data_IF_771692387333
#
_entry.id   IF_771692387333
#
_cell.length_a   1.000
_cell.length_b   1.000
_cell.length_c   1.000
_cell.angle_alpha   90.00
_cell.angle_beta   90.00
_cell.angle_gamma   90.00
#
_symmetry.space_group_name_H-M   'P 1'
#
loop_
_entity.id
_entity.type
_entity.pdbx_description
1 polymer ?
#
# COMPACT_ATOMS: atom_id res chain seq x y z
N UNK A 1 2.99 -8.11 5.22
CA UNK A 1 4.43 -8.24 4.84
C UNK A 1 4.07 -7.93 3.65
N UNK A 2 5.00 -7.55 3.18
CA UNK A 2 5.05 -6.96 1.41
C UNK A 2 6.72 -6.17 1.39
N UNK A 3 6.83 -6.51 -0.46
CA UNK A 3 8.39 -6.14 -1.00
C UNK A 3 7.47 -5.20 -2.16
N UNK A 4 8.82 -4.09 -2.12
CA UNK A 4 9.13 -3.53 -3.49
C UNK A 4 10.44 -3.42 -4.57
N UNK A 5 10.03 -3.68 -5.26
CA UNK A 5 11.17 -3.78 -6.23
C UNK A 5 11.63 -2.25 -7.00
N UNK A 6 12.54 -1.35 -6.39
CA UNK A 6 13.06 0.04 -7.07
C UNK A 6 13.05 -0.16 -8.54
N UNK A 7 13.52 1.14 -9.42
CA UNK A 7 14.08 0.93 -10.44
C UNK A 7 15.35 0.81 -11.06
N UNK A 8 16.07 0.35 -9.88
CA UNK A 8 17.58 -0.20 -10.25
C UNK A 8 17.54 -1.37 -9.59
N UNK A 9 16.33 -2.11 -9.32
CA UNK A 9 16.19 -3.60 -8.91
C UNK A 9 16.43 -3.97 -7.51
N UNK A 10 16.75 -2.53 -7.11
CA UNK A 10 16.83 -2.80 -5.18
C UNK A 10 15.30 -3.56 -4.60
N UNK A 11 15.53 -4.38 -3.47
CA UNK A 11 14.54 -5.03 -3.28
C UNK A 11 14.31 -4.65 -1.85
N UNK A 12 13.11 -3.75 -1.50
CA UNK A 12 12.87 -3.25 0.00
C UNK A 12 12.00 -4.20 0.50
N UNK A 13 11.73 -4.37 1.75
CA UNK A 13 11.10 -5.20 2.84
C UNK A 13 10.37 -4.94 3.70
N UNK A 14 9.39 -5.44 4.07
CA UNK A 14 8.30 -4.60 4.92
C UNK A 14 8.61 -5.73 6.45
N UNK A 15 9.59 -5.69 7.20
CA UNK A 15 10.06 -6.37 8.38
C UNK A 15 9.10 -5.79 9.48
N UNK A 16 7.80 -6.73 9.56
CA UNK A 16 6.60 -6.25 10.50
C UNK A 16 7.25 -6.36 11.81
N UNK A 17 7.67 -7.45 12.58
CA UNK A 17 7.95 -7.42 14.01
C UNK A 17 9.07 -6.87 14.12
N UNK A 18 9.93 -6.74 13.29
CA UNK A 18 11.26 -5.63 13.77
C UNK A 18 11.43 -4.41 13.43
N UNK A 19 10.08 -4.15 12.86
CA UNK A 19 9.82 -2.49 13.16
C UNK A 19 10.38 -1.36 12.26
N UNK A 20 10.95 -2.34 10.93
CA UNK A 20 11.38 -1.91 10.23
C UNK A 20 11.52 -2.14 8.72
N UNK A 21 11.91 -1.37 7.67
CA UNK A 21 12.22 -1.25 6.21
C UNK A 21 13.64 -1.49 6.20
N UNK A 22 13.79 -2.83 5.13
CA UNK A 22 15.40 -3.23 4.82
C UNK A 22 15.50 -3.23 3.52
N UNK A 23 16.64 -2.75 2.85
CA UNK A 23 16.96 -3.20 1.25
C UNK A 23 18.00 -4.53 1.77
N UNK A 24 17.70 -5.20 0.25
CA UNK A 24 18.31 -6.05 -0.55
C UNK A 24 18.89 -5.89 -1.69
N UNK A 25 20.41 -5.79 -1.94
CA UNK A 25 20.90 -5.14 -3.21
C UNK A 25 20.76 -6.65 -4.10
N UNK A 26 22.32 -6.28 -5.09
CA UNK A 26 22.14 -7.63 -6.29
C UNK A 26 22.78 -8.44 -5.63
N UNK A 27 23.41 -8.37 -4.57
CA UNK A 27 24.45 -9.42 -4.08
C UNK A 27 23.81 -9.79 -2.84
N UNK A 28 22.47 -9.22 -2.80
CA UNK A 28 21.99 -10.27 -1.19
C UNK A 28 22.30 -9.67 0.04
N UNK A 29 23.13 -8.31 -0.17
CA UNK A 29 23.01 -7.52 1.10
C UNK A 29 21.93 -7.30 1.79
N UNK A 30 22.01 -6.97 2.95
CA UNK A 30 20.57 -6.59 3.89
C UNK A 30 21.22 -5.41 4.52
N UNK A 31 20.46 -4.09 4.35
CA UNK A 31 20.76 -3.17 4.81
C UNK A 31 19.15 -2.35 5.46
N UNK A 32 19.34 -1.83 6.87
CA UNK A 32 18.06 -1.11 7.23
C UNK A 32 18.42 0.43 6.60
N UNK A 33 17.28 0.80 6.12
CA UNK A 33 16.68 1.67 5.07
C UNK A 33 15.77 2.91 6.03
N UNK A 34 14.65 2.35 6.99
CA UNK A 34 13.95 3.02 7.69
C UNK A 34 14.06 1.85 8.93
N UNK A 35 13.33 3.30 10.32
CA UNK A 35 12.31 2.80 10.94
C UNK A 35 11.01 2.88 11.19
N UNK A 36 10.12 1.91 10.88
CA UNK A 36 9.06 2.05 10.42
C UNK A 36 7.87 1.01 12.07
N UNK A 37 6.77 1.86 12.23
CA UNK A 37 6.20 0.64 13.42
C UNK A 37 4.90 0.15 12.77
N UNK A 38 5.45 -0.98 12.42
CA UNK A 38 4.40 -2.78 11.94
C UNK A 38 4.33 -2.28 10.39
N UNK A 39 5.33 -2.29 9.84
CA UNK A 39 5.05 -1.74 8.18
C UNK A 39 4.36 -2.66 7.61
N UNK A 40 3.61 -2.79 6.83
CA UNK A 40 2.93 -4.01 6.09
C UNK A 40 2.42 -4.29 4.75
N UNK A 41 2.40 -3.03 3.54
CA UNK A 41 2.47 -2.97 2.08
C UNK A 41 3.56 -1.75 1.84
N UNK A 42 4.00 -1.91 0.67
CA UNK A 42 4.62 -1.13 0.07
C UNK A 42 4.88 -0.83 -1.47
N UNK A 43 4.95 0.40 -1.62
CA UNK A 43 5.36 0.61 -3.02
C UNK A 43 5.77 2.12 -3.28
N UNK A 44 6.41 2.56 -4.40
CA UNK A 44 6.95 3.71 -4.94
C UNK A 44 5.94 4.02 -5.72
N UNK A 45 6.14 5.76 -5.07
CA UNK A 45 5.73 6.41 -6.65
C UNK A 45 6.90 6.52 -7.82
N UNK A 46 6.53 7.04 -8.68
CA UNK A 46 7.66 7.86 -10.06
C UNK A 46 8.69 9.15 -9.35
N UNK A 47 8.69 9.34 -8.65
CA UNK A 47 9.61 10.07 -7.94
C UNK A 47 10.61 9.22 -6.75
N UNK A 48 10.49 8.07 -6.66
CA UNK A 48 11.38 7.36 -5.49
C UNK A 48 10.55 7.34 -4.37
N UNK A 49 9.46 7.98 -4.22
CA UNK A 49 9.12 8.30 -2.73
C UNK A 49 8.43 6.87 -2.64
N UNK A 50 8.83 6.08 -1.55
CA UNK A 50 8.17 4.64 -0.74
C UNK A 50 7.26 5.07 -0.21
N UNK A 51 5.87 4.47 -0.14
CA UNK A 51 4.71 4.52 0.36
C UNK A 51 4.79 3.18 1.45
N UNK A 52 4.31 3.58 2.43
CA UNK A 52 4.32 1.74 3.21
C UNK A 52 3.06 2.65 4.26
N UNK A 53 2.07 1.29 4.35
CA UNK A 53 1.24 0.72 5.23
C UNK A 53 1.72 0.23 6.15
N UNK A 54 1.54 0.50 7.59
CA UNK A 54 1.81 0.71 8.78
C UNK A 54 0.70 0.13 9.78
N UNK A 55 1.09 -0.38 10.92
CA UNK A 55 0.17 -1.04 12.20
C UNK A 55 0.10 0.13 13.19
N UNK A 56 0.97 1.52 12.95
CA UNK A 56 1.34 2.40 13.57
C UNK A 56 -0.17 3.42 13.35
N UNK A 57 -0.15 4.43 14.46
CA UNK A 57 -1.53 5.24 14.80
C UNK A 57 -1.48 6.20 13.20
N UNK A 58 -0.27 6.51 12.65
CA UNK A 58 -0.01 7.32 11.45
C UNK A 58 -1.24 6.21 10.23
N UNK A 59 -0.95 4.94 10.07
CA UNK A 59 -1.65 4.27 9.62
C UNK A 59 -0.97 4.20 7.74
N UNK A 60 -0.16 4.52 7.16
CA UNK A 60 0.07 5.33 6.01
C UNK A 60 1.69 6.29 6.48
N UNK A 61 2.57 5.81 6.20
CA UNK A 61 3.69 7.13 5.77
C UNK A 61 4.56 6.76 4.63
N UNK A 62 4.68 7.87 4.12
CA UNK A 62 6.17 7.58 3.04
C UNK A 62 7.62 8.03 3.84
N UNK A 63 8.53 7.90 2.82
CA UNK A 63 9.66 8.01 3.01
C UNK A 63 10.73 8.30 1.82
N UNK A 64 11.43 9.20 1.57
CA UNK A 64 12.57 9.87 0.77
C UNK A 64 13.39 8.72 0.50
N UNK A 65 14.00 9.05 -0.64
CA UNK A 65 15.53 8.49 -0.48
C UNK A 65 16.41 8.38 0.66
N UNK A 66 16.28 9.44 1.53
CA UNK A 66 17.68 9.30 2.36
C UNK A 66 16.67 8.45 3.85
N UNK A 67 16.13 7.90 3.78
CA UNK A 67 14.94 7.15 4.71
C UNK A 67 14.11 8.07 5.78
N UNK A 68 14.20 9.45 5.17
CA UNK A 68 13.18 10.35 6.28
C UNK A 68 11.92 9.80 6.22
N UNK A 69 11.50 9.26 7.25
CA UNK A 69 9.83 9.16 7.69
C UNK A 69 8.98 10.23 7.59
N UNK A 70 7.99 10.28 7.05
CA UNK A 70 6.64 11.14 7.33
C UNK A 70 5.25 10.59 6.95
N UNK A 71 4.39 11.16 8.68
CA UNK A 71 3.11 10.62 8.06
C UNK A 71 2.33 11.35 6.69
N UNK A 72 1.82 10.26 6.51
CA UNK A 72 0.54 10.45 5.30
C UNK A 72 -0.64 11.69 6.36
N UNK A 73 -1.21 12.75 5.96
CA UNK A 73 -1.85 13.45 6.29
C UNK A 73 -3.44 12.72 5.97
N UNK A 74 -4.44 12.70 7.12
CA UNK A 74 -5.62 12.19 6.93
C UNK A 74 -5.39 10.54 6.97
N UNK A 75 -4.30 9.83 6.78
CA UNK A 75 -4.40 8.76 7.04
C UNK A 75 -4.53 7.56 8.56
N UNK A 76 -4.13 8.58 9.23
CA UNK A 76 -4.90 8.19 10.30
C UNK A 76 -6.61 7.46 11.05
N UNK A 77 -7.34 7.82 9.63
CA UNK A 77 -8.72 7.32 9.41
C UNK A 77 -9.02 5.99 9.12
N UNK A 78 -7.66 5.85 8.55
CA UNK A 78 -7.91 4.07 8.49
C UNK A 78 -7.94 3.45 9.82
N UNK A 79 -9.01 2.10 9.60
CA UNK A 79 -9.26 1.76 10.93
C UNK A 79 -7.88 0.32 10.89
N UNK A 80 -7.67 -0.05 9.76
CA UNK A 80 -6.68 -1.18 9.63
C UNK A 80 -5.90 -1.23 8.17
N UNK A 81 -4.85 -0.93 7.92
CA UNK A 81 -3.77 -0.85 6.44
C UNK A 81 -3.40 -1.92 6.55
N UNK A 82 -3.52 -2.38 5.15
CA UNK A 82 -3.07 -3.97 4.82
C UNK A 82 -1.74 -3.84 4.06
N UNK A 83 -2.55 -2.79 2.64
CA UNK A 83 -1.42 -2.92 1.70
C UNK A 83 -1.54 -1.28 0.95
N UNK A 84 -0.63 -0.91 0.15
CA UNK A 84 -0.42 0.38 -0.55
C UNK A 84 -0.02 -0.75 -1.94
N UNK A 85 -0.74 0.70 -2.62
CA UNK A 85 -0.55 0.74 -4.18
C UNK A 85 0.06 1.98 -4.80
N UNK A 86 0.74 2.37 -5.42
CA UNK A 86 0.73 3.62 -6.27
C UNK A 86 0.85 3.74 -7.74
N UNK A 87 0.25 4.12 -8.41
CA UNK A 87 0.06 4.29 -9.51
C UNK A 87 0.76 5.30 -10.48
N UNK A 88 0.54 5.29 -11.74
CA UNK A 88 1.18 6.35 -12.53
C UNK A 88 0.64 7.59 -12.50
N UNK A 89 -0.67 7.76 -12.23
CA UNK A 89 -0.74 8.96 -12.19
C UNK A 89 -0.83 9.63 -10.52
N UNK A 90 -0.07 8.81 -9.91
CA UNK A 90 -0.11 9.60 -8.58
C UNK A 90 -0.87 9.08 -7.74
N UNK A 91 -1.93 8.40 -7.76
CA UNK A 91 -2.95 7.40 -7.18
C UNK A 91 -2.19 7.29 -6.10
N UNK A 92 -2.56 6.79 -4.37
CA UNK A 92 -1.75 6.34 -3.61
C UNK A 92 -2.86 5.69 -2.82
N UNK A 93 -3.37 3.84 -3.25
CA UNK A 93 -4.19 3.26 -2.88
C UNK A 93 -3.99 2.63 -1.68
N UNK A 94 -4.61 2.52 -0.22
CA UNK A 94 -4.85 2.03 0.89
C UNK A 94 -5.96 0.90 1.03
N UNK A 95 -5.68 -0.12 1.24
CA UNK A 95 -6.96 -1.11 1.48
C UNK A 95 -7.18 -1.26 3.13
N UNK A 96 -8.33 -0.86 3.55
CA UNK A 96 -8.63 -0.37 5.15
C UNK A 96 -9.67 -1.90 5.27
N UNK A 97 -8.75 -2.82 5.63
CA UNK A 97 -9.47 -4.18 6.26
C UNK A 97 -10.27 -4.50 7.21
N UNK A 98 -10.39 -3.46 8.07
CA UNK A 98 -11.74 -3.44 9.21
C UNK A 98 -12.62 -1.80 9.05
N UNK A 99 -12.05 -0.92 8.00
CA UNK A 99 -12.98 -0.45 7.48
C UNK A 99 -14.01 -0.16 6.03
N UNK A 100 -13.71 -1.99 5.92
CA UNK A 100 -14.36 -2.09 4.35
C UNK A 100 -14.33 -0.60 3.76
N UNK A 101 -13.41 -0.44 3.57
CA UNK A 101 -12.72 0.78 2.16
C UNK A 101 -11.58 0.39 1.56
N UNK A 102 -11.37 1.19 0.57
CA UNK A 102 -10.24 1.42 -0.31
C UNK A 102 -10.05 3.11 -0.30
N UNK A 103 -9.50 3.73 -0.02
CA UNK A 103 -8.58 5.09 0.17
C UNK A 103 -7.63 5.47 -1.20
N UNK A 104 -7.92 6.34 -1.17
CA UNK A 104 -6.96 7.56 -1.64
C UNK A 104 -6.38 8.23 -1.26
N UNK A 105 -4.90 8.70 -1.23
CA UNK A 105 -4.54 9.85 -1.12
C UNK A 105 -3.74 10.69 -1.69
N UNK A 106 -4.57 10.93 -3.12
CA UNK A 106 -3.52 11.57 -4.35
C UNK A 106 -4.46 13.08 -3.63
N UNK A 107 -3.98 13.85 -3.67
CA UNK A 107 -4.47 15.41 -3.06
C UNK A 107 -5.71 15.41 -1.83
N UNK A 108 -5.30 14.72 -0.96
CA UNK A 108 -5.98 13.99 0.28
C UNK A 108 -6.59 12.85 0.41
N UNK A 109 -6.71 13.34 1.92
CA UNK A 109 -7.46 11.63 2.06
C UNK A 109 -9.68 11.56 1.52
N UNK A 110 -9.50 10.06 0.49
CA UNK A 110 -11.03 10.12 -0.16
C UNK A 110 -11.15 8.57 -0.26
N UNK A 111 -12.21 7.97 -0.06
CA UNK A 111 -12.44 7.04 0.01
C UNK A 111 -12.85 6.56 -1.74
N UNK A 112 -12.35 5.78 -2.28
CA UNK A 112 -13.01 5.51 -3.75
C UNK A 112 -13.46 4.44 -3.90
N UNK A 113 -13.60 3.44 -3.15
CA UNK A 113 -14.87 1.95 -2.73
C UNK A 113 -14.95 2.12 -1.32
N UNK A 114 -16.24 1.81 -0.55
CA UNK A 114 -16.72 1.20 0.76
C UNK A 114 -17.94 0.57 0.89
N UNK A 115 -18.11 -0.03 1.95
CA UNK A 115 -19.40 -0.76 1.98
C UNK A 115 -19.33 -2.00 1.16
N UNK A 116 -20.81 -2.68 1.35
CA UNK A 116 -20.69 -3.88 0.82
C UNK A 116 -20.53 -4.02 -0.30
N UNK A 117 -20.47 -5.06 -1.26
CA UNK A 117 -19.96 -6.44 -0.84
C UNK A 117 -18.25 -6.58 0.11
N UNK A 118 -17.79 -5.65 0.15
CA UNK A 118 -16.67 -5.54 0.67
C UNK A 118 -16.57 -6.08 2.17
N UNK A 119 -15.70 -6.91 2.86
CA UNK A 119 -15.79 -8.09 3.82
C UNK A 119 -14.36 -7.57 4.78
N UNK A 120 -13.33 -8.17 4.01
CA UNK A 120 -11.78 -7.47 4.18
C UNK A 120 -10.97 -7.56 3.85
N UNK A 121 -10.61 -6.31 2.68
CA UNK A 121 -9.96 -6.06 1.78
C UNK A 121 -8.20 -6.23 2.12
N UNK A 122 -7.62 -6.81 1.65
CA UNK A 122 -6.11 -7.08 1.60
C UNK A 122 -5.25 -6.61 0.76
N UNK A 123 -5.08 -6.92 -0.36
CA UNK A 123 -3.89 -7.15 -1.45
C UNK A 123 -4.60 -5.82 -2.35
N UNK A 124 -3.75 -4.68 -2.93
CA UNK A 124 -3.84 -4.51 -3.95
C UNK A 124 -2.89 -3.83 -4.77
N UNK A 125 -3.29 -4.19 -6.10
CA UNK A 125 -1.83 -3.24 -7.30
C UNK A 125 -2.65 -3.02 -8.44
N UNK A 126 -1.48 -1.92 -8.71
CA UNK A 126 -2.07 -1.47 -10.10
C UNK A 126 -0.77 -2.13 -11.27
N UNK A 127 -1.80 -2.14 -12.18
CA UNK A 127 -0.88 -2.78 -13.69
C UNK A 127 -1.27 -1.44 -14.65
N UNK A 128 -0.92 -1.79 -16.02
CA UNK A 128 -1.31 -1.16 -16.72
C UNK A 128 -2.79 -1.84 -17.34
N UNK A 129 -2.85 -3.11 -16.82
CA UNK A 129 -4.20 -3.52 -17.14
C UNK A 129 -5.73 -2.70 -16.04
N UNK A 130 -4.90 -2.04 -14.99
CA UNK A 130 -6.06 -1.75 -14.41
C UNK A 130 -5.26 -1.79 -12.90
N UNK A 131 -6.53 -1.43 -11.71
CA UNK A 131 -6.30 -1.84 -10.43
C UNK A 131 -6.86 -3.26 -9.99
N UNK A 132 -6.07 -4.08 -9.07
CA UNK A 132 -6.52 -5.05 -8.82
C UNK A 132 -6.40 -4.96 -7.43
N UNK A 133 -7.51 -5.60 -6.85
CA UNK A 133 -7.74 -6.14 -5.52
C UNK A 133 -8.06 -7.37 -4.60
N UNK A 134 -7.78 -7.59 -3.63
CA UNK A 134 -7.76 -8.92 -3.26
C UNK A 134 -8.88 -8.81 -1.93
N UNK A 135 -10.24 -9.54 -1.89
CA UNK A 135 -11.14 -9.21 -0.80
C UNK A 135 -11.53 -10.96 -0.03
N UNK A 136 -10.30 -11.51 0.49
CA UNK A 136 -10.55 -13.03 1.02
C UNK A 136 -11.82 -13.49 1.57
N UNK A 137 -12.01 -12.72 2.06
CA UNK A 137 -13.50 -12.95 3.24
C UNK A 137 -14.76 -12.32 2.33
N UNK A 138 -15.10 -11.52 0.89
CA UNK A 138 -16.19 -11.38 0.74
C UNK A 138 -15.63 -11.79 -0.72
N UNK A 139 -15.24 -10.71 -1.71
CA UNK A 139 -15.67 -10.74 -3.40
C UNK A 139 -14.36 -11.38 -4.10
N UNK A 140 -13.67 -12.04 -2.87
CA UNK A 140 -12.12 -12.92 -4.26
C UNK A 140 -11.38 -11.87 -5.15
N UNK A 141 -11.60 -11.95 -6.05
CA UNK A 141 -10.60 -10.62 -6.52
C UNK A 141 -11.79 -9.75 -7.13
N UNK A 142 -11.30 -8.47 -7.16
CA UNK A 142 -11.32 -7.37 -7.88
C UNK A 142 -10.88 -6.49 -8.87
N UNK A 143 -11.57 -6.29 -10.07
CA UNK A 143 -10.53 -4.59 -10.64
C UNK A 143 -11.62 -4.02 -10.53
N UNK A 144 -10.64 -2.47 -10.24
CA UNK A 144 -11.25 -1.69 -10.16
C UNK A 144 -10.94 -0.59 -11.88
N UNK A 145 -11.95 -0.66 -13.05
CA UNK A 145 -11.75 0.05 -13.80
C UNK A 145 -11.48 1.99 -13.51
N UNK A 146 -11.44 2.70 -14.59
CA UNK A 146 -10.39 4.03 -14.27
C UNK A 146 -11.77 4.95 -13.88
N UNK A 147 -12.90 4.86 -13.78
CA UNK A 147 -13.93 5.56 -12.48
C UNK A 147 -13.77 5.15 -11.31
N UNK A 148 -12.77 3.64 -11.13
CA UNK A 148 -13.25 3.28 -10.29
C UNK A 148 -14.83 2.53 -9.94
N UNK A 149 -15.00 1.89 -10.62
CA UNK A 149 -16.39 1.35 -11.12
C UNK A 149 -15.28 0.03 -10.74
N UNK A 150 -16.11 -1.20 -9.85
CA UNK A 150 -16.01 -2.51 -9.34
C UNK A 150 -16.19 -3.85 -10.54
N UNK A 151 -15.32 -4.97 -10.39
CA UNK A 151 -16.08 -5.92 -11.58
C UNK A 151 -15.39 -7.05 -10.37
N UNK A 152 -16.16 -7.84 -9.89
CA UNK A 152 -15.56 -9.15 -9.71
C UNK A 152 -15.25 -10.11 -10.58
N UNK A 153 -13.68 -10.73 -9.94
CA UNK A 153 -13.39 -11.62 -11.29
C UNK A 153 -13.46 -12.93 -10.68
N UNK A 154 -14.00 -13.31 -9.67
CA UNK A 154 -13.56 -14.71 -8.97
C UNK A 154 -14.85 -14.89 -7.94
N UNK A 155 -14.79 -16.04 -7.47
CA UNK A 155 -16.15 -15.91 -6.35
C UNK A 155 -15.02 -16.93 -5.02
#
# INVERSE_FOLDING_TARGET
MGIAVAADGTIYVADLELHRVVTIDAEGEVAEFAKVQGPSGLSFDKSGILYVATRSADRLVKIDAGGEVTAVEGANEIRFAQDVAVDGNGRVLVTDGYGKSIWNFAGGANKVLEGEPLVHPVGITVSPLGIYLVDPRGLGVLKLDADMASKVLSE
#
